data_IF_165085503597
#
_entry.id   IF_165085503597
#
_cell.length_a   1.000
_cell.length_b   1.000
_cell.length_c   1.000
_cell.angle_alpha   90.00
_cell.angle_beta   90.00
_cell.angle_gamma   90.00
#
_symmetry.space_group_name_H-M   'P 1'
#
loop_
_entity.id
_entity.type
_entity.pdbx_description
1 polymer ?
#
# COMPACT_ATOMS: atom_id res chain seq x y z
N UNK A 1 -25.97 19.02 -9.91
CA UNK A 1 -25.39 18.17 -9.46
C UNK A 1 -23.65 18.39 -9.47
N UNK A 2 -23.31 18.27 -8.59
CA UNK A 2 -21.61 18.55 -8.22
C UNK A 2 -20.76 17.19 -8.74
N UNK A 3 -19.57 17.97 -9.48
CA UNK A 3 -19.12 16.55 -10.35
C UNK A 3 -17.54 16.72 -9.39
N UNK A 4 -17.20 15.77 -8.62
CA UNK A 4 -15.83 15.44 -7.94
C UNK A 4 -15.22 14.47 -8.65
N UNK A 5 -13.38 14.99 -8.63
CA UNK A 5 -12.71 14.03 -8.73
C UNK A 5 -11.83 13.57 -7.51
N UNK A 6 -11.84 12.63 -6.89
CA UNK A 6 -10.86 11.95 -6.22
C UNK A 6 -9.50 11.51 -6.47
N UNK A 7 -8.37 12.21 -6.40
CA UNK A 7 -7.16 11.32 -6.81
C UNK A 7 -6.08 10.52 -6.07
N UNK A 8 -6.46 9.15 -6.05
CA UNK A 8 -6.17 8.47 -5.08
C UNK A 8 -7.21 7.12 -4.61
N UNK A 9 -7.33 5.99 -4.97
CA UNK A 9 -8.30 4.86 -4.79
C UNK A 9 -7.64 4.56 -3.42
N UNK A 10 -7.02 4.89 -2.39
CA UNK A 10 -6.85 4.44 -1.04
C UNK A 10 -8.04 4.60 0.03
N UNK A 11 -7.46 3.99 1.18
CA UNK A 11 -9.05 4.28 2.60
C UNK A 11 -8.97 5.52 2.21
N UNK A 12 -8.19 6.75 2.31
CA UNK A 12 -8.60 7.97 2.37
C UNK A 12 -9.43 8.43 0.97
N UNK A 13 -9.29 8.28 -0.16
CA UNK A 13 -10.34 8.17 -1.18
C UNK A 13 -11.68 8.09 -0.90
N UNK A 14 -12.01 6.54 -1.01
CA UNK A 14 -12.92 5.65 -0.70
C UNK A 14 -13.34 6.50 0.34
N UNK A 15 -13.39 6.59 1.46
CA UNK A 15 -13.89 7.25 2.71
C UNK A 15 -14.35 8.57 2.63
N UNK A 16 -13.57 9.17 1.46
CA UNK A 16 -14.16 10.48 0.96
C UNK A 16 -15.78 10.54 0.06
N UNK A 17 -15.35 9.46 -1.03
CA UNK A 17 -16.29 9.27 -1.84
C UNK A 17 -17.56 9.10 -1.45
N UNK A 18 -17.56 8.07 0.27
CA UNK A 18 -18.85 7.42 1.04
C UNK A 18 -18.94 8.42 1.52
N UNK A 19 -18.12 9.56 2.24
CA UNK A 19 -18.76 10.54 2.50
C UNK A 19 -19.51 11.84 1.60
N UNK A 20 -19.26 11.65 0.82
CA UNK A 20 -19.50 12.74 0.09
C UNK A 20 -20.78 12.03 -1.01
N UNK A 21 -21.24 10.50 -1.21
CA UNK A 21 -22.17 9.55 -1.60
C UNK A 21 -23.13 10.08 0.16
N UNK A 22 -22.86 9.82 0.83
CA UNK A 22 -23.96 10.30 2.06
C UNK A 22 -24.79 11.90 2.38
N UNK A 23 -24.02 12.43 2.03
CA UNK A 23 -23.80 13.87 1.86
C UNK A 23 -24.81 14.46 0.71
N UNK A 24 -24.32 13.97 -0.55
CA UNK A 24 -25.29 14.50 -1.42
C UNK A 24 -25.91 13.63 -2.40
N UNK A 25 -26.16 12.49 -2.14
CA UNK A 25 -26.67 11.34 -2.93
C UNK A 25 -26.68 11.25 -4.54
N UNK A 26 -27.87 11.35 -4.88
CA UNK A 26 -27.80 11.98 -6.23
C UNK A 26 -27.58 12.70 -7.19
N UNK A 27 -27.39 14.28 -6.31
CA UNK A 27 -27.07 15.27 -6.48
C UNK A 27 -25.45 15.45 -6.69
N UNK A 28 -24.40 14.18 -6.68
CA UNK A 28 -23.29 14.31 -6.69
C UNK A 28 -22.56 13.09 -7.82
N UNK A 29 -21.84 13.47 -8.90
CA UNK A 29 -21.06 12.00 -9.42
C UNK A 29 -19.59 12.43 -9.12
N UNK A 30 -18.90 11.06 -8.85
CA UNK A 30 -17.58 10.95 -8.08
C UNK A 30 -16.67 10.03 -8.99
N UNK A 31 -15.40 10.93 -9.44
CA UNK A 31 -14.36 9.86 -10.36
C UNK A 31 -13.33 9.46 -9.16
N UNK A 32 -13.33 8.57 -8.46
CA UNK A 32 -11.91 8.41 -8.11
C UNK A 32 -10.75 7.86 -9.22
N UNK A 33 -9.75 8.56 -9.38
CA UNK A 33 -8.55 8.38 -10.30
C UNK A 33 -7.43 7.29 -9.67
N UNK A 34 -6.98 6.71 -10.07
CA UNK A 34 -5.74 6.23 -9.47
C UNK A 34 -4.51 5.96 -10.61
N UNK A 35 -3.52 5.60 -10.81
CA UNK A 35 -2.51 5.57 -11.58
C UNK A 35 -2.34 4.13 -12.05
N UNK A 36 -2.83 2.94 -10.90
CA UNK A 36 -3.17 1.86 -11.01
C UNK A 36 -4.56 1.35 -11.30
N UNK A 37 -4.79 0.07 -12.24
CA UNK A 37 -5.65 -0.54 -13.40
C UNK A 37 -6.87 -1.10 -12.04
N UNK A 38 -6.54 -1.25 -10.58
CA UNK A 38 -7.18 -2.16 -9.66
C UNK A 38 -7.14 -1.02 -8.52
N UNK A 39 -8.33 -0.76 -7.88
CA UNK A 39 -8.64 0.22 -6.79
C UNK A 39 -8.02 -0.67 -5.21
N UNK A 40 -8.21 0.39 -4.32
CA UNK A 40 -8.00 0.31 -2.97
C UNK A 40 -6.53 0.77 -2.23
N UNK A 41 -5.52 1.01 -3.05
CA UNK A 41 -4.54 1.85 -2.54
C UNK A 41 -3.56 0.44 -1.52
N UNK A 42 -3.09 0.64 -0.23
CA UNK A 42 -2.58 0.24 0.49
C UNK A 42 -3.18 -1.07 1.19
N UNK A 43 -4.87 -0.94 0.97
CA UNK A 43 -5.41 -1.81 1.51
C UNK A 43 -4.73 -3.36 0.73
N UNK A 44 -4.72 -3.07 -0.63
CA UNK A 44 -3.75 -4.19 -1.43
C UNK A 44 -2.66 -4.41 -1.51
N UNK A 45 -1.74 -3.16 -1.39
CA UNK A 45 -0.41 -3.69 -1.91
C UNK A 45 0.39 -3.05 -0.46
N UNK A 46 -0.26 -2.74 0.74
CA UNK A 46 0.48 -2.31 1.53
C UNK A 46 0.41 -3.44 2.67
N UNK A 47 -0.99 -3.73 3.52
CA UNK A 47 -1.36 -4.24 4.45
C UNK A 47 -0.36 -5.71 4.01
N UNK A 48 -0.03 -6.37 5.13
CA UNK A 48 0.82 -7.57 5.07
C UNK A 48 -0.36 -8.80 4.39
N UNK A 49 0.12 -9.52 3.77
CA UNK A 49 -0.53 -10.53 2.97
C UNK A 49 -1.07 -11.41 3.81
N UNK A 50 -1.16 -11.75 5.34
CA UNK A 50 -1.67 -12.88 6.36
C UNK A 50 -2.60 -12.13 6.97
N UNK A 51 -2.53 -10.55 6.59
CA UNK A 51 -3.48 -9.70 7.82
C UNK A 51 -5.33 -10.29 6.98
N UNK A 52 -5.63 -10.77 6.76
CA UNK A 52 -6.86 -10.50 5.77
C UNK A 52 -8.09 -10.05 6.43
N UNK A 53 -8.19 -10.23 7.60
CA UNK A 53 -8.90 -9.48 8.49
C UNK A 53 -8.74 -8.28 8.08
N UNK A 54 -7.86 -7.60 8.04
CA UNK A 54 -7.61 -6.00 8.14
C UNK A 54 -7.68 -5.99 6.71
N UNK A 55 -7.21 -6.00 5.31
CA UNK A 55 -7.88 -6.55 4.42
C UNK A 55 -9.74 -6.50 3.95
N UNK A 56 -10.02 -6.77 4.82
CA UNK A 56 -11.68 -7.10 4.70
C UNK A 56 -12.00 -5.56 4.03
N UNK A 57 -11.59 -4.74 5.38
CA UNK A 57 -12.01 -3.31 4.86
C UNK A 57 -12.65 -2.98 3.15
N UNK A 58 -11.66 -3.62 2.92
CA UNK A 58 -12.10 -3.57 0.94
C UNK A 58 -13.65 -3.58 0.58
N UNK A 59 -14.28 -4.77 1.28
CA UNK A 59 -15.64 -4.64 0.95
C UNK A 59 -16.45 -3.64 1.79
N UNK A 60 -16.08 -2.86 2.18
CA UNK A 60 -16.60 -1.76 2.73
C UNK A 60 -16.41 -0.39 1.36
N UNK A 61 -15.26 -0.54 1.09
CA UNK A 61 -15.08 0.26 -0.36
C UNK A 61 -15.84 -0.13 -1.37
N UNK A 62 -15.59 -1.21 -1.81
CA UNK A 62 -16.63 -1.90 -3.05
C UNK A 62 -17.79 -1.69 -2.88
N UNK A 63 -18.89 -1.41 -2.07
CA UNK A 63 -20.08 -1.42 -1.65
C UNK A 63 -20.03 0.52 -2.15
N UNK A 64 -19.49 1.03 -1.89
CA UNK A 64 -19.42 2.25 -2.57
C UNK A 64 -18.53 2.58 -3.92
N UNK A 65 -17.90 1.59 -4.23
CA UNK A 65 -17.01 1.72 -5.59
C UNK A 65 -18.12 0.98 -6.86
N UNK A 66 -19.12 0.21 -6.38
CA UNK A 66 -20.29 -0.22 -7.09
C UNK A 66 -21.36 0.93 -7.12
N UNK A 67 -21.76 1.87 -6.19
CA UNK A 67 -22.70 2.50 -6.78
C UNK A 67 -22.71 3.39 -7.46
N UNK A 68 -24.15 3.90 -8.26
CA UNK A 68 -23.93 4.56 -9.44
C UNK A 68 -24.18 5.86 -9.45
N UNK A 69 -23.51 6.06 -8.18
CA UNK A 69 -22.77 7.48 -7.70
C UNK A 69 -21.05 7.70 -8.05
N UNK A 70 -20.26 6.69 -8.24
CA UNK A 70 -19.18 6.50 -8.12
C UNK A 70 -18.83 6.12 -9.21
N UNK A 71 -17.46 6.64 -9.66
CA UNK A 71 -17.08 5.60 -10.92
C UNK A 71 -15.30 5.67 -10.46
N UNK A 72 -14.66 4.25 -10.50
CA UNK A 72 -13.35 4.36 -10.26
C UNK A 72 -12.70 4.30 -11.85
N UNK A 73 -12.18 4.79 -11.98
CA UNK A 73 -11.21 5.66 -13.34
C UNK A 73 -9.65 5.26 -12.79
N UNK A 74 -9.77 3.92 -12.91
CA UNK A 74 -7.90 3.18 -13.23
C UNK A 74 -6.74 3.61 -14.46
N UNK A 75 -6.17 3.38 -14.14
CA UNK A 75 -4.89 3.31 -14.90
C UNK A 75 -4.55 4.72 -15.69
N UNK A 76 -4.66 5.84 -14.75
CA UNK A 76 -4.64 6.84 -15.31
C UNK A 76 -4.25 7.94 -14.01
N UNK A 77 -2.65 8.20 -14.33
CA UNK A 77 -1.76 9.16 -13.76
C UNK A 77 -2.04 10.43 -13.82
N UNK A 78 -2.74 11.16 -13.07
CA UNK A 78 -2.52 12.04 -12.53
C UNK A 78 -1.25 13.44 -12.15
N UNK A 79 -1.03 14.61 -13.05
CA UNK A 79 0.20 15.43 -12.75
C UNK A 79 1.05 14.91 -14.15
N UNK A 80 0.86 13.74 -14.85
CA UNK A 80 1.67 13.01 -16.34
C UNK A 80 0.03 12.75 -16.84
N UNK A 81 -0.27 12.26 -17.30
CA UNK A 81 -1.24 12.40 -18.24
C UNK A 81 -2.74 13.23 -17.93
N UNK A 82 -3.24 13.81 -17.35
CA UNK A 82 -3.90 14.53 -16.81
C UNK A 82 -3.83 15.46 -15.85
N UNK A 83 -3.48 17.06 -15.83
CA UNK A 83 -2.68 17.27 -15.02
C UNK A 83 -4.05 18.15 -13.61
N UNK A 84 -3.63 18.42 -12.80
CA UNK A 84 -4.73 18.96 -11.59
C UNK A 84 -5.62 20.52 -12.28
N UNK A 85 -5.24 20.90 -13.20
CA UNK A 85 -5.42 22.61 -13.45
C UNK A 85 -6.67 21.81 -14.54
N UNK A 86 -6.75 20.83 -15.58
CA UNK A 86 -7.27 19.84 -16.10
C UNK A 86 -8.29 19.73 -15.36
N UNK A 87 -8.17 18.81 -14.45
CA UNK A 87 -9.39 18.69 -13.35
C UNK A 87 -9.94 19.79 -12.68
N UNK A 88 -9.35 20.63 -11.98
CA UNK A 88 -9.99 21.55 -11.96
C UNK A 88 -10.98 22.51 -12.62
N UNK A 89 -10.96 22.47 -14.06
CA UNK A 89 -12.07 23.31 -14.90
C UNK A 89 -12.77 22.21 -14.94
N UNK A 90 -12.90 20.81 -15.07
CA UNK A 90 -13.98 19.71 -15.21
C UNK A 90 -14.54 19.67 -13.87
N UNK A 91 -14.60 19.76 -13.13
CA UNK A 91 -15.05 19.46 -11.66
C UNK A 91 -15.07 20.34 -10.38
N UNK A 92 -16.09 20.45 -9.80
CA UNK A 92 -16.52 21.54 -9.09
C UNK A 92 -15.60 21.57 -7.71
N UNK A 93 -15.05 20.37 -7.40
CA UNK A 93 -14.07 20.35 -6.54
C UNK A 93 -12.92 18.65 -6.42
N UNK A 94 -11.64 18.81 -6.58
CA UNK A 94 -10.60 17.89 -6.62
C UNK A 94 -9.98 17.67 -5.49
N UNK A 95 -10.05 16.97 -4.82
CA UNK A 95 -9.40 16.21 -3.86
C UNK A 95 -8.74 15.26 -3.84
N UNK A 96 -6.74 15.64 -3.26
CA UNK A 96 -5.97 14.92 -3.43
C UNK A 96 -5.62 13.84 -1.91
N UNK A 97 -5.91 12.60 -2.53
CA UNK A 97 -5.76 11.50 -1.44
C UNK A 97 -4.71 10.56 -1.70
N UNK A 98 -3.29 11.22 -2.09
CA UNK A 98 -2.35 10.27 -3.10
C UNK A 98 -1.57 9.34 -2.05
N UNK A 99 -2.13 9.52 -0.65
CA UNK A 99 -1.36 8.67 0.05
C UNK A 99 0.66 8.81 0.28
N UNK A 100 1.11 8.25 0.73
CA UNK A 100 3.12 8.50 0.55
C UNK A 100 3.53 7.63 0.14
N UNK A 101 3.70 7.38 -1.29
CA UNK A 101 3.88 6.69 -2.24
C UNK A 101 5.57 5.63 -1.56
N UNK A 102 6.53 6.70 -1.52
CA UNK A 102 7.70 7.10 -1.23
C UNK A 102 8.32 6.40 0.14
N UNK A 103 9.59 5.58 0.11
CA UNK A 103 10.16 5.67 1.30
C UNK A 103 10.84 6.99 2.10
N UNK A 104 11.08 7.01 3.11
CA UNK A 104 12.07 7.90 3.78
C UNK A 104 13.26 7.14 3.52
N UNK A 105 14.30 8.58 2.92
CA UNK A 105 15.44 8.20 3.10
C UNK A 105 16.32 7.72 3.93
N UNK A 106 17.07 7.05 4.41
CA UNK A 106 17.67 6.42 5.11
C UNK A 106 19.39 7.51 5.46
N UNK A 107 19.47 8.15 6.36
CA UNK A 107 20.84 8.52 6.84
C UNK A 107 21.63 8.72 7.77
N UNK A 108 22.08 7.41 7.43
CA UNK A 108 23.22 6.68 8.14
C UNK A 108 24.24 6.41 7.63
N UNK A 109 25.30 6.31 7.88
CA UNK A 109 26.52 6.01 6.85
C UNK A 109 26.13 4.16 6.57
N UNK A 110 26.29 3.71 5.63
CA UNK A 110 26.19 2.62 5.09
C UNK A 110 24.82 2.33 4.40
N UNK A 111 23.65 3.42 4.08
CA UNK A 111 22.54 3.57 3.79
C UNK A 111 22.38 3.52 2.02
N UNK A 112 23.74 3.25 1.53
CA UNK A 112 24.40 3.10 -0.20
C UNK A 112 24.58 0.82 -0.09
N UNK A 113 24.58 0.67 0.88
CA UNK A 113 24.61 -1.01 1.01
C UNK A 113 23.86 -1.60 0.03
N UNK A 114 24.39 -2.87 -0.59
CA UNK A 114 23.56 -3.15 -1.41
C UNK A 114 22.03 -4.37 -0.33
N UNK A 115 21.14 -4.55 -0.89
CA UNK A 115 20.45 -5.64 -0.26
C UNK A 115 19.61 -4.57 0.67
N UNK A 116 19.34 -3.52 0.44
CA UNK A 116 19.00 -2.76 1.71
C UNK A 116 18.00 -1.90 0.63
N UNK A 117 16.31 -2.12 1.33
CA UNK A 117 15.21 -2.03 0.67
C UNK A 117 14.42 -0.77 1.71
N UNK A 118 13.62 -0.04 1.29
CA UNK A 118 12.62 0.67 2.18
C UNK A 118 11.91 -0.13 2.22
N UNK A 119 10.71 -0.06 3.68
CA UNK A 119 9.78 -0.50 3.55
C UNK A 119 8.22 -0.80 2.95
N UNK A 120 8.46 0.65 2.13
CA UNK A 120 7.49 0.36 0.82
C UNK A 120 7.65 -0.30 -0.25
N UNK A 121 8.81 -0.55 -0.49
CA UNK A 121 9.30 -0.68 -1.59
C UNK A 121 9.59 -2.91 -1.33
N UNK A 122 9.78 -2.95 -0.47
CA UNK A 122 9.60 -4.55 0.27
C UNK A 122 8.25 -4.99 0.72
N UNK A 123 7.04 -4.22 0.65
CA UNK A 123 5.95 -4.69 1.33
C UNK A 123 5.11 -4.66 -0.32
N UNK A 124 5.81 -3.54 -1.18
CA UNK A 124 5.22 -3.40 -2.17
C UNK A 124 5.45 -5.01 -3.05
N UNK A 125 7.03 -5.45 -3.07
CA UNK A 125 7.03 -6.62 -4.02
C UNK A 125 6.75 -8.05 -3.38
N UNK A 126 6.23 -7.85 -1.58
CA UNK A 126 5.36 -9.08 -1.61
C UNK A 126 3.75 -8.99 -1.71
N UNK A 127 3.37 -8.17 -2.01
CA UNK A 127 2.01 -7.65 -2.33
C UNK A 127 1.45 -7.52 -3.62
N UNK A 128 2.93 -7.67 -4.87
CA UNK A 128 2.83 -7.96 -5.91
C UNK A 128 2.22 -6.19 -6.91
N UNK A 129 2.92 -5.33 -5.86
CA UNK A 129 2.60 -3.97 -6.61
C UNK A 129 3.48 -3.85 -7.87
N UNK A 130 2.50 -3.07 -8.95
CA UNK A 130 4.19 -3.14 -10.07
C UNK A 130 5.13 -2.14 -10.14
N UNK A 131 5.13 -1.10 -9.89
CA UNK A 131 6.58 -0.88 -9.10
C UNK A 131 7.87 -1.06 -8.81
N UNK A 132 7.56 -2.47 -8.30
CA UNK A 132 8.78 -3.19 -7.22
C UNK A 132 8.23 -4.49 -7.85
N UNK A 133 7.72 -5.05 -8.50
CA UNK A 133 8.11 -6.15 -9.18
C UNK A 133 9.51 -6.72 -9.60
N UNK A 134 10.53 -5.56 -9.84
CA UNK A 134 11.08 -6.07 -10.49
C UNK A 134 12.70 -5.79 -9.26
N UNK A 135 12.09 -5.56 -7.85
CA UNK A 135 13.05 -5.75 -6.49
C UNK A 135 13.21 -7.15 -6.45
N UNK A 136 14.75 -8.22 -6.38
CA UNK A 136 15.10 -8.99 -6.17
C UNK A 136 16.09 -8.86 -5.00
N UNK A 137 15.12 -8.92 -3.70
CA UNK A 137 15.76 -9.43 -2.27
C UNK A 137 16.61 -10.82 -2.69
N UNK A 138 18.07 -10.64 -1.94
CA UNK A 138 18.66 -11.57 -1.63
C UNK A 138 18.70 -12.00 -0.32
N UNK A 139 18.06 -13.24 -0.12
CA UNK A 139 17.49 -13.68 1.06
C UNK A 139 18.57 -15.26 1.71
N UNK A 140 19.33 -15.12 0.99
CA UNK A 140 20.74 -16.15 0.95
C UNK A 140 21.54 -16.49 2.40
N UNK A 141 21.29 -15.03 2.92
CA UNK A 141 21.85 -14.42 4.26
C UNK A 141 21.15 -15.05 5.60
N UNK A 142 21.81 -15.31 6.63
CA UNK A 142 21.61 -16.05 7.77
C UNK A 142 20.95 -14.52 9.00
N UNK A 143 20.90 -13.68 8.63
CA UNK A 143 20.88 -12.66 9.17
C UNK A 143 19.88 -11.59 8.54
N UNK A 144 18.61 -11.25 9.07
CA UNK A 144 18.72 -9.94 8.16
C UNK A 144 17.58 -8.81 9.64
N UNK A 145 17.96 -7.57 9.01
CA UNK A 145 17.86 -6.03 9.89
C UNK A 145 17.13 -5.61 9.37
N UNK A 146 15.80 -5.33 10.21
CA UNK A 146 14.69 -4.56 10.18
C UNK A 146 14.53 -3.44 10.93
N UNK A 147 15.06 -2.12 10.55
CA UNK A 147 14.90 -0.64 11.10
C UNK A 147 13.57 0.04 10.95
N UNK A 148 13.37 0.33 12.36
CA UNK A 148 12.23 0.31 12.83
C UNK A 148 10.74 -0.32 14.06
N UNK A 149 10.67 0.16 14.51
CA UNK A 149 9.64 -0.42 15.83
C UNK A 149 7.69 -0.26 15.25
N UNK A 150 7.64 0.36 13.99
CA UNK A 150 5.65 0.15 13.93
C UNK A 150 5.50 -1.13 13.28
N UNK A 151 4.31 -1.03 12.93
CA UNK A 151 3.03 -2.08 12.62
C UNK A 151 4.19 -2.69 11.56
N UNK A 152 4.44 -1.49 10.75
CA UNK A 152 4.88 -1.97 8.84
C UNK A 152 6.31 -2.66 9.67
N UNK A 153 7.18 -2.93 10.35
CA UNK A 153 8.50 -3.31 10.49
C UNK A 153 8.55 -4.47 11.39
N UNK A 154 7.19 -4.45 12.16
CA UNK A 154 6.80 -6.02 12.97
C UNK A 154 5.97 -7.01 11.76
N UNK A 155 5.48 -6.66 10.86
CA UNK A 155 5.13 -7.11 9.48
C UNK A 155 6.16 -7.46 8.83
N UNK A 156 6.96 -6.89 8.13
CA UNK A 156 8.18 -7.51 7.77
C UNK A 156 9.25 -8.34 8.38
N UNK A 157 9.46 -7.85 9.61
CA UNK A 157 9.89 -8.91 10.43
C UNK A 157 9.68 -10.30 10.92
N UNK A 158 7.96 -10.45 10.46
CA UNK A 158 6.81 -11.25 10.85
C UNK A 158 7.21 -12.34 9.42
N UNK A 159 7.27 -11.62 8.18
CA UNK A 159 6.81 -12.15 7.13
C UNK A 159 8.04 -13.19 6.89
N UNK A 160 9.45 -12.41 7.12
CA UNK A 160 10.39 -12.76 6.92
C UNK A 160 11.26 -14.44 7.69
N UNK A 161 10.40 -14.19 9.20
CA UNK A 161 10.72 -15.45 10.05
C UNK A 161 9.57 -16.45 9.32
N UNK A 162 8.41 -16.52 8.73
CA UNK A 162 7.73 -17.64 8.56
C UNK A 162 7.75 -18.21 7.83
N UNK A 163 7.95 -19.69 7.72
CA UNK A 163 7.81 -20.85 7.30
C UNK A 163 6.40 -20.84 6.11
N UNK A 164 6.73 -21.86 4.78
CA UNK A 164 5.97 -21.88 3.84
C UNK A 164 4.75 -22.05 4.44
N UNK A 165 4.43 -23.15 5.50
CA UNK A 165 3.18 -23.30 6.13
C UNK A 165 2.16 -21.87 6.46
N UNK A 166 3.03 -21.59 6.81
CA UNK A 166 2.37 -20.22 7.97
C UNK A 166 1.40 -18.89 6.51
N UNK A 167 1.51 -19.39 5.42
CA UNK A 167 1.41 -18.38 4.26
C UNK A 167 0.13 -18.88 3.78
N UNK A 168 -0.27 -19.97 4.04
CA UNK A 168 -1.87 -20.51 4.11
C UNK A 168 -2.82 -19.96 4.22
N UNK A 169 -3.55 -19.43 2.88
CA UNK A 169 -4.71 -18.00 3.64
C UNK A 169 -4.53 -17.08 3.60
N UNK A 170 -2.99 -16.96 3.36
CA UNK A 170 -2.29 -15.23 2.43
C UNK A 170 -2.78 -14.90 0.88
N UNK A 171 -2.80 -13.64 0.84
CA UNK A 171 -2.84 -12.96 -0.38
C UNK A 171 -1.05 -12.74 -1.17
N UNK A 172 0.14 -13.38 -0.80
CA UNK A 172 0.94 -12.96 -0.68
C UNK A 172 1.39 -13.59 -2.46
N UNK A 173 2.29 -12.95 -2.97
CA UNK A 173 2.77 -13.34 -4.37
C UNK A 173 3.31 -14.46 -4.60
N UNK A 174 3.20 -15.04 -5.72
CA UNK A 174 4.19 -16.73 -6.01
C UNK A 174 5.45 -16.24 -5.98
N UNK A 175 6.16 -15.18 -6.42
CA UNK A 175 7.00 -15.35 -6.89
C UNK A 175 8.13 -14.34 -5.52
N UNK A 176 7.26 -13.44 -4.39
CA UNK A 176 7.73 -13.54 -3.18
C UNK A 176 8.08 -14.91 -2.04
N UNK A 177 6.62 -15.48 -1.90
CA UNK A 177 6.58 -16.90 -1.52
C UNK A 177 7.36 -17.92 -1.96
N UNK A 178 8.11 -17.96 -3.30
CA UNK A 178 9.42 -18.94 -3.56
C UNK A 178 10.49 -18.22 -3.13
N UNK A 179 10.89 -16.92 -3.39
CA UNK A 179 11.74 -16.61 -2.57
C UNK A 179 12.01 -16.80 -0.91
N UNK A 180 11.20 -16.99 -0.70
CA UNK A 180 10.84 -16.77 0.88
C UNK A 180 11.36 -18.37 1.48
N UNK A 181 10.43 -19.20 0.47
CA UNK A 181 11.13 -20.47 0.32
C UNK A 181 12.13 -21.27 0.55
N UNK A 182 13.01 -20.22 -0.11
CA UNK A 182 14.81 -20.47 -0.66
C UNK A 182 15.49 -19.85 0.19
N UNK A 183 14.83 -19.03 1.36
CA UNK A 183 15.70 -17.96 2.31
C UNK A 183 16.88 -19.17 3.34
N UNK A 184 17.38 -18.51 3.49
CA UNK A 184 18.58 -18.67 4.58
C UNK A 184 18.53 -18.31 5.82
N UNK A 185 17.24 -17.27 6.11
CA UNK A 185 17.22 -16.54 7.30
C UNK A 185 17.24 -17.23 7.88
N UNK A 186 18.14 -17.34 9.21
CA UNK A 186 18.06 -17.71 10.81
C UNK A 186 17.69 -17.22 11.91
N UNK A 187 17.58 -15.83 11.81
CA UNK A 187 17.54 -14.46 12.88
C UNK A 187 17.01 -13.29 11.94
N UNK A 188 15.97 -12.41 12.29
CA UNK A 188 15.68 -11.62 12.16
C UNK A 188 15.79 -10.58 13.33
N UNK A 189 16.89 -9.30 13.58
CA UNK A 189 16.76 -8.38 14.27
C UNK A 189 16.24 -6.74 14.14
N UNK A 190 15.19 -6.82 15.18
CA UNK A 190 14.61 -5.44 15.02
C UNK A 190 15.37 -4.54 15.58
N UNK A 191 15.53 -3.17 15.08
CA UNK A 191 16.76 -2.07 15.61
C UNK A 191 15.50 -0.97 15.89
N UNK A 192 15.28 -0.21 17.28
CA UNK A 192 14.87 0.92 17.01
C UNK A 192 15.41 1.57 18.08
N UNK A 193 15.19 2.85 17.79
CA UNK A 193 16.07 4.05 18.81
C UNK A 193 15.20 4.49 20.22
N UNK A 194 13.87 3.19 20.64
CA UNK A 194 13.45 3.47 21.79
C UNK A 194 13.12 2.52 22.19
N UNK A 195 13.15 1.95 24.02
CA UNK A 195 12.45 0.56 24.21
C UNK A 195 11.48 0.17 23.96
N UNK A 196 11.49 -0.91 24.26
CA UNK A 196 10.20 -1.98 23.47
C UNK A 196 8.88 -1.34 24.75
N UNK A 197 9.06 -0.94 25.43
CA UNK A 197 7.46 -0.39 26.35
C UNK A 197 7.15 0.59 25.45
N UNK A 198 7.85 2.10 24.45
CA UNK A 198 7.67 2.56 23.30
C UNK A 198 7.27 2.24 22.23
N UNK A 199 7.33 1.13 21.73
CA UNK A 199 6.42 0.51 20.35
C UNK A 199 4.82 1.27 20.30
N UNK A 200 4.64 2.21 19.11
CA UNK A 200 3.05 2.39 19.12
C UNK A 200 2.71 1.14 18.41
N UNK A 201 1.94 0.52 18.75
CA UNK A 201 1.21 -0.64 17.92
C UNK A 201 0.01 -0.20 17.77
#
# INVERSE_FOLDING_TARGET
>A
MRQIAIVGSGPAGYYTAEAAVKKWGDDARIDVFDKLPVPFGLIRTGVAPDHQSIKAVSRRYEKTAVGDTVRFVGNVEIGSQVSIDELANLYDAVILATGAPKDRELTIDGADTKNLFGSAAFVGWYNGHPEFANIDPDLSGKHAVVIGMGNVALDVARILAKTEGEFVGSDIVAHALDSLRCSGIETVTILGRRGPHQIMM
#
